data_IF_711866174941
#
_entry.id   IF_711866174941
#
_cell.length_a   1.000
_cell.length_b   1.000
_cell.length_c   1.000
_cell.angle_alpha   90.00
_cell.angle_beta   90.00
_cell.angle_gamma   90.00
#
_symmetry.space_group_name_H-M   'P 1'
#
loop_
_entity.id
_entity.type
_entity.pdbx_description
1 polymer ?
#
# COMPACT_ATOMS: atom_id res chain seq x y z
N UNK A 1 35.11 27.36 -17.23
CA UNK A 1 35.20 26.06 -17.11
C UNK A 1 33.88 25.54 -17.39
N UNK A 2 33.96 25.18 -19.09
CA UNK A 2 32.58 24.72 -19.06
C UNK A 2 31.82 23.19 -18.70
N UNK A 3 31.25 23.05 -18.26
CA UNK A 3 30.63 21.89 -17.74
C UNK A 3 29.44 22.04 -18.89
N UNK A 4 30.32 21.48 -20.12
CA UNK A 4 29.55 20.96 -21.47
C UNK A 4 28.80 19.79 -21.22
N UNK A 5 28.15 19.48 -21.07
CA UNK A 5 26.67 18.24 -20.92
C UNK A 5 25.25 17.92 -20.84
N UNK A 6 24.69 17.45 -21.70
CA UNK A 6 23.62 17.42 -20.60
C UNK A 6 23.03 16.53 -19.36
N UNK A 7 22.12 17.38 -18.68
CA UNK A 7 22.07 16.71 -16.85
C UNK A 7 20.77 16.24 -17.05
N UNK A 8 20.60 14.92 -16.25
CA UNK A 8 19.79 14.35 -15.41
C UNK A 8 19.71 14.98 -13.97
N UNK A 9 18.33 15.36 -13.60
CA UNK A 9 17.92 15.60 -12.18
C UNK A 9 17.18 15.04 -11.51
N UNK A 10 17.17 14.07 -10.28
CA UNK A 10 16.61 13.06 -10.13
C UNK A 10 15.75 14.10 -8.76
N UNK A 11 15.11 14.06 -8.75
CA UNK A 11 14.11 14.58 -7.51
C UNK A 11 13.55 13.37 -6.85
N UNK A 12 14.18 12.58 -5.62
CA UNK A 12 13.19 11.97 -4.79
C UNK A 12 12.43 12.85 -4.03
N UNK A 13 11.03 12.37 -3.87
CA UNK A 13 10.43 12.75 -2.84
C UNK A 13 10.32 11.84 -1.63
N UNK A 14 9.44 12.51 -0.71
CA UNK A 14 9.57 11.51 1.05
C UNK A 14 9.26 10.16 -0.17
N UNK A 15 9.11 9.13 0.57
CA UNK A 15 8.81 8.06 0.74
C UNK A 15 9.51 6.70 0.08
N UNK A 16 10.85 7.19 -0.35
CA UNK A 16 11.61 5.98 -1.64
C UNK A 16 12.78 6.89 -1.56
N UNK A 17 13.82 5.89 -1.99
CA UNK A 17 15.10 5.97 -2.74
C UNK A 17 15.12 5.72 -4.43
N UNK A 18 16.12 6.19 -5.18
CA UNK A 18 15.95 5.89 -6.65
C UNK A 18 17.81 5.46 -6.77
N UNK A 19 17.72 4.01 -7.40
CA UNK A 19 19.24 3.10 -7.15
C UNK A 19 19.61 2.91 -8.48
N UNK A 20 20.74 2.76 -9.22
CA UNK A 20 20.82 2.15 -10.41
C UNK A 20 21.45 0.79 -9.79
N UNK A 21 21.32 0.27 -11.18
CA UNK A 21 21.27 -1.19 -11.01
C UNK A 21 23.52 -1.68 -10.86
N UNK A 22 23.71 -0.62 -11.27
CA UNK A 22 25.19 -0.67 -11.27
C UNK A 22 25.41 -0.36 -9.80
N UNK A 23 25.04 0.02 -9.04
CA UNK A 23 25.08 0.68 -7.54
C UNK A 23 25.72 2.14 -7.78
N UNK A 24 26.14 2.42 -9.00
CA UNK A 24 26.86 4.04 -8.62
C UNK A 24 25.98 5.00 -8.23
N UNK A 25 25.07 4.86 -8.25
CA UNK A 25 23.67 6.08 -8.01
C UNK A 25 22.89 5.78 -7.19
N UNK A 26 22.91 6.78 -5.76
CA UNK A 26 21.89 6.06 -4.54
C UNK A 26 21.33 7.37 -4.36
N UNK A 27 20.06 7.99 -4.78
CA UNK A 27 19.53 9.33 -4.32
C UNK A 27 18.35 8.88 -3.23
N UNK A 28 18.39 9.22 -1.94
CA UNK A 28 17.83 9.25 -1.33
C UNK A 28 16.40 9.92 -0.92
N UNK A 29 15.23 9.80 -0.21
CA UNK A 29 13.92 10.53 0.43
C UNK A 29 15.15 12.10 0.32
N UNK A 30 14.20 12.82 0.02
CA UNK A 30 14.27 14.51 -0.29
C UNK A 30 15.12 15.25 -1.09
N UNK A 31 16.04 14.02 -1.41
CA UNK A 31 17.61 14.59 -2.16
C UNK A 31 16.81 15.12 -3.49
N UNK A 32 18.06 15.94 -4.10
CA UNK A 32 18.12 16.06 -5.69
C UNK A 32 19.41 15.52 -5.85
N UNK A 33 19.63 14.71 -7.26
CA UNK A 33 20.88 13.86 -7.74
C UNK A 33 21.09 14.62 -9.07
N UNK A 34 22.00 15.03 -9.17
CA UNK A 34 22.65 15.57 -10.71
C UNK A 34 23.66 14.62 -11.18
N UNK A 35 22.85 14.18 -12.91
CA UNK A 35 24.15 13.26 -13.66
C UNK A 35 24.43 13.96 -14.47
N UNK A 36 25.80 13.92 -14.96
CA UNK A 36 26.34 14.71 -16.06
C UNK A 36 26.41 14.03 -17.15
N UNK A 37 25.31 13.64 -18.49
CA UNK A 37 25.74 12.85 -20.05
C UNK A 37 26.43 13.32 -20.29
N UNK A 38 27.33 13.18 -20.65
CA UNK A 38 28.78 13.80 -21.63
C UNK A 38 29.29 12.90 -23.10
N UNK A 39 28.59 11.73 -22.55
CA UNK A 39 29.48 10.64 -23.92
C UNK A 39 28.04 9.70 -24.60
N UNK A 40 28.67 8.57 -24.97
CA UNK A 40 27.48 7.83 -26.32
C UNK A 40 27.52 6.61 -24.90
N UNK A 41 28.54 6.24 -24.02
CA UNK A 41 28.32 5.44 -23.37
C UNK A 41 27.50 5.15 -22.03
N UNK A 42 26.52 6.01 -21.79
CA UNK A 42 26.02 6.56 -20.83
C UNK A 42 25.09 5.18 -20.55
N UNK A 43 24.68 4.27 -20.13
CA UNK A 43 24.17 3.24 -19.98
C UNK A 43 23.43 3.01 -18.43
N UNK A 44 22.43 2.86 -18.14
CA UNK A 44 21.90 3.00 -16.54
C UNK A 44 20.13 2.61 -16.47
N UNK A 45 20.33 1.89 -15.54
CA UNK A 45 18.91 1.37 -15.25
C UNK A 45 18.43 1.88 -13.69
N UNK A 46 17.00 3.10 -14.21
CA UNK A 46 17.37 3.39 -12.49
C UNK A 46 15.74 2.93 -11.92
N UNK A 47 15.70 2.31 -10.59
CA UNK A 47 14.67 1.63 -10.14
C UNK A 47 14.54 2.62 -8.69
N UNK A 48 13.08 3.15 -8.77
CA UNK A 48 12.55 3.37 -7.38
C UNK A 48 12.17 2.22 -6.54
N UNK A 49 12.88 3.27 -4.95
CA UNK A 49 12.51 1.68 -3.87
C UNK A 49 11.78 2.30 -3.15
N UNK A 50 10.50 1.80 -3.19
CA UNK A 50 9.47 2.64 -1.84
C UNK A 50 10.67 2.17 -0.56
N UNK A 51 10.30 3.25 0.62
CA UNK A 51 10.55 3.37 2.22
C UNK A 51 9.11 2.10 2.34
N UNK A 52 9.50 1.74 4.05
CA UNK A 52 8.71 1.09 4.48
C UNK A 52 7.21 1.65 4.60
N UNK A 53 5.98 1.44 4.36
CA UNK A 53 4.52 2.41 4.54
C UNK A 53 4.27 2.79 2.95
N UNK A 54 5.39 2.75 2.23
CA UNK A 54 5.25 3.73 0.80
C UNK A 54 4.85 2.66 -0.58
N UNK A 55 4.40 3.05 -1.98
CA UNK A 55 4.46 2.14 -3.25
C UNK A 55 5.12 3.17 -3.89
N UNK A 56 5.69 2.38 -5.14
CA UNK A 56 5.92 3.05 -5.86
C UNK A 56 4.92 3.20 -6.96
N UNK A 57 3.98 4.44 -7.54
CA UNK A 57 3.32 4.32 -8.38
C UNK A 57 3.47 4.71 -9.78
N UNK A 58 4.95 5.22 -9.97
CA UNK A 58 5.35 5.35 -11.13
C UNK A 58 5.99 6.52 -11.39
N UNK A 59 6.30 6.74 -13.01
CA UNK A 59 7.63 8.12 -12.70
C UNK A 59 6.51 9.22 -13.18
N UNK A 60 6.93 10.24 -12.66
CA UNK A 60 5.84 11.28 -12.98
C UNK A 60 6.35 11.86 -14.34
N UNK A 61 4.53 11.75 -14.66
CA UNK A 61 4.68 12.52 -15.99
C UNK A 61 5.34 14.17 -16.20
N UNK A 62 5.91 15.09 -16.70
CA UNK A 62 6.35 16.54 -16.94
C UNK A 62 7.01 17.14 -18.52
N UNK A 63 6.94 18.15 -18.53
CA UNK A 63 7.69 18.59 -19.26
C UNK A 63 8.80 17.89 -19.03
N UNK A 64 9.88 17.82 -20.06
CA UNK A 64 11.58 17.02 -20.12
C UNK A 64 11.58 15.80 -18.90
N UNK A 65 10.31 15.10 -18.34
CA UNK A 65 10.56 14.20 -17.67
C UNK A 65 10.57 12.92 -18.07
N UNK A 66 11.59 11.88 -17.66
CA UNK A 66 12.44 10.72 -18.19
C UNK A 66 11.27 9.48 -17.82
N UNK A 67 10.80 8.61 -18.74
CA UNK A 67 9.83 7.44 -18.22
C UNK A 67 8.12 8.01 -17.66
N UNK A 68 8.18 8.86 -17.93
CA UNK A 68 6.83 9.40 -17.19
C UNK A 68 5.38 8.47 -17.30
N UNK A 69 4.46 8.02 -16.84
CA UNK A 69 3.79 7.24 -16.52
C UNK A 69 4.34 5.09 -16.59
N UNK A 70 5.49 5.33 -16.74
CA UNK A 70 5.98 4.13 -16.38
C UNK A 70 5.70 3.58 -14.93
N UNK A 71 5.45 2.45 -14.18
CA UNK A 71 5.92 1.69 -13.64
C UNK A 71 7.03 0.93 -13.39
N UNK A 72 7.49 0.96 -14.32
CA UNK A 72 8.83 -0.01 -14.83
C UNK A 72 9.92 1.07 -14.51
N UNK A 73 11.44 -0.31 -14.09
CA UNK A 73 12.53 0.53 -14.03
C UNK A 73 12.52 1.66 -15.49
N UNK A 74 13.51 2.73 -14.92
CA UNK A 74 13.87 3.55 -16.38
C UNK A 74 15.20 3.02 -16.61
N UNK A 75 15.17 2.56 -17.54
CA UNK A 75 16.17 2.36 -18.59
C UNK A 75 16.61 3.78 -19.27
N UNK A 76 18.21 4.47 -19.08
CA UNK A 76 18.47 5.61 -20.12
C UNK A 76 19.56 5.03 -20.69
N UNK A 77 20.02 4.90 -21.97
CA UNK A 77 21.00 5.13 -22.86
C UNK A 77 20.84 5.93 -23.69
N UNK A 78 22.28 6.43 -24.34
CA UNK A 78 22.97 7.07 -25.28
C UNK A 78 22.98 6.22 -26.13
N UNK A 79 23.09 4.63 -26.36
CA UNK A 79 23.41 4.03 -27.37
C UNK A 79 22.52 3.98 -28.31
N UNK A 80 22.97 3.85 -29.92
CA UNK A 80 22.16 5.08 -31.17
C UNK A 80 22.10 6.34 -31.26
N UNK A 81 22.49 7.34 -30.39
CA UNK A 81 22.46 8.58 -31.09
C UNK A 81 23.56 8.84 -32.10
N UNK A 82 24.57 7.98 -31.75
CA UNK A 82 25.87 8.28 -32.83
C UNK A 82 25.03 8.70 -34.29
N UNK A 83 25.42 9.51 -34.89
CA UNK A 83 24.61 9.87 -36.65
C UNK A 83 23.38 10.41 -36.36
N UNK A 84 22.99 10.50 -34.84
CA UNK A 84 21.43 11.61 -35.27
C UNK A 84 21.96 12.92 -34.73
N UNK A 85 22.32 13.84 -35.40
CA UNK A 85 22.44 15.14 -35.16
C UNK A 85 21.60 16.11 -33.98
N UNK A 86 20.10 15.89 -34.28
CA UNK A 86 19.15 16.56 -33.54
C UNK A 86 19.52 15.57 -31.83
N UNK A 87 20.15 14.59 -31.70
CA UNK A 87 20.04 14.04 -30.59
C UNK A 87 21.85 13.76 -29.89
N UNK A 88 22.76 14.27 -31.31
CA UNK A 88 24.00 14.54 -30.44
C UNK A 88 23.96 16.19 -29.65
N UNK A 89 23.01 17.16 -30.37
CA UNK A 89 22.68 18.12 -29.97
C UNK A 89 22.46 18.46 -28.58
N UNK A 90 21.60 17.37 -28.57
CA UNK A 90 21.23 17.24 -26.91
C UNK A 90 22.16 17.35 -25.94
N UNK A 91 23.30 16.27 -26.18
CA UNK A 91 23.95 15.72 -25.61
C UNK A 91 24.93 16.83 -25.16
N UNK A 92 25.38 17.76 -26.19
CA UNK A 92 26.19 18.92 -26.22
C UNK A 92 25.58 20.20 -25.39
N UNK A 93 24.32 20.10 -25.41
CA UNK A 93 23.56 21.04 -24.54
C UNK A 93 23.94 21.39 -23.52
N UNK A 94 23.49 22.25 -22.50
CA UNK A 94 23.14 22.53 -20.97
C UNK A 94 21.85 21.73 -20.66
N UNK A 95 20.81 20.96 -21.66
CA UNK A 95 19.44 21.16 -20.79
C UNK A 95 19.63 19.99 -20.22
N UNK A 96 18.22 19.91 -19.46
CA UNK A 96 18.38 19.28 -18.01
C UNK A 96 16.47 18.17 -18.46
N UNK A 97 16.88 16.94 -17.88
CA UNK A 97 16.01 16.44 -17.66
C UNK A 97 15.96 15.72 -16.41
N UNK A 98 14.13 15.35 -16.19
CA UNK A 98 14.05 15.11 -14.98
C UNK A 98 13.49 13.72 -14.21
N UNK A 99 13.80 13.14 -13.81
CA UNK A 99 13.78 11.90 -13.06
C UNK A 99 12.81 11.78 -11.60
N UNK A 100 11.68 11.62 -11.92
CA UNK A 100 10.99 11.97 -10.14
C UNK A 100 10.15 10.85 -10.10
N UNK A 101 10.04 10.03 -9.22
CA UNK A 101 9.41 8.78 -8.88
C UNK A 101 7.92 9.45 -8.30
N UNK A 102 6.91 8.80 -8.62
CA UNK A 102 5.79 8.97 -7.25
C UNK A 102 5.62 7.83 -6.53
N UNK A 103 6.09 8.21 -5.14
CA UNK A 103 5.63 7.48 -3.86
C UNK A 103 4.21 7.89 -3.12
N UNK A 104 3.38 6.58 -3.07
CA UNK A 104 2.14 6.82 -2.37
C UNK A 104 2.23 6.13 -0.97
N UNK A 105 1.44 6.50 -0.35
CA UNK A 105 1.76 6.11 1.79
C UNK A 105 0.70 4.60 1.35
N UNK A 106 1.35 3.88 1.24
CA UNK A 106 0.09 2.93 1.46
C UNK A 106 -0.52 2.72 2.34
N UNK A 107 -1.99 2.77 2.89
CA UNK A 107 -3.27 3.06 3.50
C UNK A 107 -2.57 1.53 4.62
N UNK A 108 -2.45 2.11 6.04
CA UNK A 108 -1.95 0.79 6.86
C UNK A 108 -2.83 -0.29 6.92
N UNK A 109 -2.44 -1.35 7.10
CA UNK A 109 -3.82 -2.56 7.31
C UNK A 109 -4.53 -2.25 8.61
N UNK A 110 -5.29 -2.19 8.46
CA UNK A 110 -6.41 -2.43 9.83
C UNK A 110 -6.54 -3.81 10.34
N UNK A 111 -5.75 -4.36 11.17
CA UNK A 111 -5.72 -5.24 12.10
C UNK A 111 -6.84 -5.70 13.05
N UNK A 112 -7.30 -7.20 13.21
CA UNK A 112 -8.58 -7.72 14.45
C UNK A 112 -8.07 -8.30 15.28
N UNK A 113 -7.71 -7.88 16.64
CA UNK A 113 -7.72 -9.00 17.40
C UNK A 113 -8.69 -8.87 18.38
N UNK A 114 -9.12 -9.76 19.77
CA UNK A 114 -10.55 -10.10 20.08
C UNK A 114 -9.98 -11.24 21.27
N UNK A 115 -10.46 -11.07 22.24
CA UNK A 115 -10.57 -12.08 23.49
C UNK A 115 -10.34 -11.43 24.43
N UNK A 116 -10.66 -11.66 25.48
CA UNK A 116 -10.70 -10.80 26.72
C UNK A 116 -9.21 -9.90 26.77
N UNK A 117 -8.32 -9.77 26.63
CA UNK A 117 -7.11 -8.99 26.89
C UNK A 117 -7.16 -8.62 25.31
N UNK A 118 -7.65 -9.09 24.21
CA UNK A 118 -7.28 -8.55 22.78
C UNK A 118 -5.84 -9.48 22.44
N UNK A 119 -6.02 -10.45 22.67
CA UNK A 119 -4.75 -11.30 22.54
C UNK A 119 -4.68 -12.52 21.23
N UNK A 120 -6.33 -12.02 20.73
CA UNK A 120 -6.07 -13.27 19.56
C UNK A 120 -5.93 -12.58 18.16
N UNK A 121 -4.97 -12.65 17.26
CA UNK A 121 -5.51 -11.78 16.61
C UNK A 121 -6.31 -12.86 15.18
N UNK A 122 -7.40 -12.17 14.72
CA UNK A 122 -8.62 -12.35 13.85
C UNK A 122 -8.40 -12.05 12.39
N UNK A 123 -7.11 -11.39 11.91
CA UNK A 123 -7.34 -11.43 10.55
C UNK A 123 -6.74 -9.73 10.33
N UNK A 124 -6.97 -9.52 8.83
CA UNK A 124 -6.58 -8.18 8.01
C UNK A 124 -8.06 -8.15 7.54
N UNK A 125 -8.51 -7.10 7.74
CA UNK A 125 -9.40 -6.12 7.41
C UNK A 125 -9.75 -5.41 5.86
N UNK A 126 -8.41 -5.08 5.63
CA UNK A 126 -8.11 -4.20 4.38
C UNK A 126 -6.92 -4.89 3.43
N UNK A 127 -5.91 -6.28 3.43
CA UNK A 127 -5.26 -6.68 3.13
C UNK A 127 -6.47 -7.20 1.85
N UNK A 128 -5.31 -7.61 0.84
CA UNK A 128 -6.01 -8.18 -0.62
C UNK A 128 -6.31 -9.59 -0.01
N UNK A 129 -6.91 -10.25 -0.62
CA UNK A 129 -8.15 -11.34 -0.27
C UNK A 129 -7.49 -12.80 -0.81
N UNK A 130 -6.30 -12.39 -1.15
CA UNK A 130 -5.50 -13.81 -1.51
C UNK A 130 -4.61 -13.81 -0.44
N UNK A 131 -4.29 -12.80 0.17
CA UNK A 131 -3.19 -13.38 1.46
C UNK A 131 -4.32 -13.90 2.64
N UNK A 132 -3.47 -15.17 3.00
CA UNK A 132 -3.78 -16.26 4.52
C UNK A 132 -4.87 -15.10 5.69
N UNK A 133 -4.00 -13.75 5.75
CA UNK A 133 -4.20 -13.46 7.03
C UNK A 133 -6.18 -12.76 6.40
N UNK A 134 -6.07 -12.26 5.47
CA UNK A 134 -7.49 -11.80 4.98
C UNK A 134 -8.39 -12.00 5.33
N UNK A 135 -9.30 -11.78 5.85
CA UNK A 135 -10.78 -11.83 6.56
C UNK A 135 -11.46 -12.39 5.21
N UNK A 136 -10.93 -11.67 4.06
CA UNK A 136 -12.03 -11.92 2.69
C UNK A 136 -11.32 -13.46 2.02
N UNK A 137 -10.48 -14.10 2.37
CA UNK A 137 -9.79 -15.25 2.27
C UNK A 137 -10.55 -16.23 2.84
N UNK A 138 -11.37 -16.76 1.97
CA UNK A 138 -12.26 -18.39 2.35
C UNK A 138 -11.62 -19.67 2.55
N UNK A 139 -9.91 -19.45 1.55
CA UNK A 139 -9.15 -20.83 1.97
C UNK A 139 -8.41 -20.07 3.45
N UNK A 140 -8.20 -18.80 4.00
CA UNK A 140 -7.41 -18.19 4.55
C UNK A 140 -7.44 -18.72 6.22
N UNK A 141 -6.57 -18.39 7.18
CA UNK A 141 -6.76 -18.54 8.40
C UNK A 141 -7.88 -17.61 9.17
N UNK A 142 -8.03 -16.90 8.31
CA UNK A 142 -8.93 -15.36 9.09
C UNK A 142 -10.29 -15.35 8.45
N UNK A 143 -10.00 -15.93 7.09
CA UNK A 143 -11.67 -15.72 6.55
C UNK A 143 -12.74 -16.65 6.13
N UNK A 144 -12.09 -18.34 6.30
CA UNK A 144 -12.45 -19.34 6.42
C UNK A 144 -13.72 -19.21 7.04
N UNK A 145 -14.61 -19.94 7.29
CA UNK A 145 -16.10 -19.82 7.97
C UNK A 145 -16.30 -21.30 8.82
N UNK A 146 -14.64 -22.28 8.78
CA UNK A 146 -14.44 -23.04 9.99
C UNK A 146 -13.16 -22.93 10.74
N UNK A 147 -12.56 -21.46 10.31
CA UNK A 147 -11.58 -21.24 10.92
C UNK A 147 -11.74 -21.06 12.73
N UNK A 148 -10.97 -21.51 13.71
CA UNK A 148 -11.01 -21.14 14.95
C UNK A 148 -11.26 -19.32 15.26
N UNK A 149 -10.38 -18.62 14.46
CA UNK A 149 -10.23 -17.44 14.79
C UNK A 149 -10.79 -16.36 13.41
N UNK A 150 -11.65 -16.87 12.89
CA UNK A 150 -12.31 -16.09 11.83
C UNK A 150 -13.77 -15.48 12.50
N UNK A 151 -13.79 -14.60 12.27
CA UNK A 151 -15.10 -13.74 12.33
C UNK A 151 -16.32 -14.37 11.35
N UNK A 152 -16.04 -14.96 10.46
CA UNK A 152 -17.30 -16.01 9.84
C UNK A 152 -17.56 -17.23 9.91
N UNK A 153 -16.74 -17.62 11.05
CA UNK A 153 -17.56 -18.95 11.91
C UNK A 153 -18.97 -18.72 12.89
N UNK A 154 -19.86 -18.74 12.35
CA UNK A 154 -20.82 -18.37 12.87
C UNK A 154 -21.09 -19.63 14.13
N UNK A 155 -19.98 -20.97 14.47
CA UNK A 155 -20.47 -21.53 15.86
C UNK A 155 -18.62 -21.58 16.75
N UNK A 156 -17.51 -20.44 16.10
CA UNK A 156 -16.98 -20.13 17.04
C UNK A 156 -17.14 -18.90 17.58
N UNK A 157 -16.05 -18.92 18.47
CA UNK A 157 -16.17 -17.70 19.09
C UNK A 157 -16.06 -16.10 18.98
N UNK A 158 -15.66 -15.94 17.57
CA UNK A 158 -14.89 -14.65 17.01
C UNK A 158 -16.48 -14.11 15.96
N UNK A 159 -17.20 -15.56 15.59
CA UNK A 159 -18.21 -15.34 14.45
C UNK A 159 -19.46 -16.10 14.86
N UNK A 160 -19.76 -16.21 16.47
CA UNK A 160 -21.11 -16.18 16.66
C UNK A 160 -21.91 -15.21 16.94
N UNK A 161 -23.21 -15.33 16.39
CA UNK A 161 -24.30 -14.26 17.24
C UNK A 161 -24.35 -13.95 18.45
N UNK A 162 -23.83 -14.86 19.44
CA UNK A 162 -24.53 -14.95 20.66
C UNK A 162 -23.51 -14.77 21.72
N UNK A 163 -22.00 -15.28 21.16
CA UNK A 163 -20.59 -15.01 21.75
C UNK A 163 -20.27 -13.74 22.23
N UNK A 164 -19.29 -13.24 23.36
CA UNK A 164 -19.37 -11.88 23.83
C UNK A 164 -18.68 -11.73 23.10
N UNK A 165 -17.24 -12.31 22.19
CA UNK A 165 -16.70 -12.07 21.29
C UNK A 165 -16.19 -11.47 20.44
N UNK A 166 -17.27 -11.75 19.49
CA UNK A 166 -18.12 -11.77 18.04
C UNK A 166 -18.82 -10.38 17.44
N UNK A 167 -18.20 -9.36 16.73
CA UNK A 167 -18.53 -8.32 16.29
C UNK A 167 -20.01 -7.88 16.28
N UNK A 168 -20.74 -9.41 16.13
CA UNK A 168 -22.31 -9.46 15.05
C UNK A 168 -22.62 -10.11 16.35
N UNK A 169 -22.51 -9.97 17.48
CA UNK A 169 -23.58 -10.25 18.65
C UNK A 169 -23.88 -8.32 19.09
N UNK A 170 -25.05 -8.31 18.84
CA UNK A 170 -25.42 -6.92 18.87
C UNK A 170 -25.84 -6.59 20.46
N UNK A 171 -25.08 -7.40 21.49
CA UNK A 171 -25.33 -7.54 23.26
C UNK A 171 -23.26 -7.71 23.44
N UNK A 172 -22.60 -7.62 22.75
CA UNK A 172 -21.29 -8.16 23.09
C UNK A 172 -20.52 -6.97 23.94
N UNK A 173 -20.06 -6.73 24.81
CA UNK A 173 -18.89 -6.26 25.46
C UNK A 173 -17.71 -6.17 25.51
N UNK A 174 -17.61 -7.50 25.10
CA UNK A 174 -16.01 -7.58 24.44
C UNK A 174 -15.74 -8.24 23.01
N UNK A 175 -16.26 -7.12 22.02
CA UNK A 175 -15.99 -7.18 21.01
C UNK A 175 -14.15 -6.86 20.38
N UNK A 176 -14.08 -7.15 19.28
CA UNK A 176 -12.65 -7.19 18.78
C UNK A 176 -12.20 -5.32 18.73
N UNK A 177 -10.97 -5.24 18.81
CA UNK A 177 -10.32 -4.28 18.57
C UNK A 177 -9.85 -3.98 16.86
N UNK A 178 -9.61 -2.75 16.74
CA UNK A 178 -9.16 -2.80 15.56
C UNK A 178 -8.28 -1.67 15.97
N UNK A 179 -6.75 -2.25 15.16
CA UNK A 179 -5.84 -1.15 14.98
C UNK A 179 -5.34 -1.52 13.93
N UNK A 180 -4.51 -0.28 13.49
CA UNK A 180 -2.86 -0.67 12.27
C UNK A 180 -1.98 -1.43 12.52
N UNK A 181 -1.07 -1.81 11.49
CA UNK A 181 0.06 -1.91 11.92
C UNK A 181 1.27 -0.92 12.19
N UNK A 182 0.80 0.09 12.32
CA UNK A 182 1.46 1.28 13.41
C UNK A 182 0.89 0.80 15.16
N UNK A 183 -0.16 -0.10 15.39
CA UNK A 183 -0.71 -0.14 16.58
C UNK A 183 -1.84 0.97 16.92
N UNK A 184 -2.11 1.87 16.33
CA UNK A 184 -3.29 2.84 16.36
C UNK A 184 -4.49 2.40 16.68
N UNK A 185 -5.27 2.79 17.39
CA UNK A 185 -6.10 2.25 17.89
C UNK A 185 -7.65 2.61 17.21
N UNK A 186 -8.42 2.35 16.39
CA UNK A 186 -9.39 2.44 15.59
C UNK A 186 -10.89 1.99 16.25
N UNK A 187 -10.75 1.50 17.34
CA UNK A 187 -12.14 1.43 18.23
C UNK A 187 -12.27 -0.18 18.40
N UNK A 188 -13.97 -0.51 18.65
CA UNK A 188 -14.20 -1.34 18.44
C UNK A 188 -15.16 -2.00 17.12
N UNK A 189 -14.90 -3.49 16.59
CA UNK A 189 -15.82 -3.56 15.57
C UNK A 189 -16.83 -4.41 16.10
N UNK A 190 -18.32 -3.49 16.25
CA UNK A 190 -19.29 -4.39 16.79
C UNK A 190 -20.78 -3.93 16.47
N UNK A 191 -21.65 -4.97 16.25
CA UNK A 191 -22.81 -4.75 16.30
C UNK A 191 -23.76 -4.07 16.91
N UNK A 192 -22.64 -4.13 18.54
CA UNK A 192 -23.17 -3.38 19.36
C UNK A 192 -23.38 -2.03 19.46
N UNK A 193 -24.53 -1.14 18.66
CA UNK A 193 -24.43 0.42 18.68
C UNK A 193 -24.29 1.07 20.24
N UNK A 194 -24.54 0.56 21.24
CA UNK A 194 -24.45 1.37 22.55
C UNK A 194 -23.44 0.62 23.35
N UNK A 195 -22.24 -0.13 22.50
CA UNK A 195 -20.66 -0.27 23.01
C UNK A 195 -19.73 0.95 22.96
N UNK A 196 -19.31 1.30 24.12
CA UNK A 196 -18.45 2.93 24.28
C UNK A 196 -16.89 2.25 23.35
N UNK A 197 -16.84 3.17 22.40
CA UNK A 197 -15.47 3.40 21.35
C UNK A 197 -16.04 2.12 20.41
N UNK A 198 -17.19 1.93 20.06
CA UNK A 198 -17.48 1.34 18.35
C UNK A 198 -16.67 1.98 17.60
N UNK A 199 -16.20 1.62 16.40
CA UNK A 199 -15.44 2.49 15.39
C UNK A 199 -16.03 3.20 14.65
N UNK A 200 -15.37 4.29 14.44
CA UNK A 200 -15.91 5.75 13.53
C UNK A 200 -15.20 5.40 12.08
N UNK A 201 -14.52 4.29 12.00
CA UNK A 201 -14.15 3.83 9.87
C UNK A 201 -15.99 3.50 9.25
N UNK A 202 -16.39 4.59 8.31
CA UNK A 202 -17.21 4.64 7.64
C UNK A 202 -17.38 3.40 7.21
N UNK A 203 -16.97 2.45 6.47
CA UNK A 203 -17.19 1.38 5.70
C UNK A 203 -17.33 0.26 7.27
N UNK A 204 -16.56 0.25 8.04
CA UNK A 204 -16.81 -0.57 9.15
C UNK A 204 -17.87 -0.45 10.19
N UNK A 205 -18.62 0.94 9.99
CA UNK A 205 -19.93 1.14 10.56
C UNK A 205 -20.95 0.77 9.63
N UNK A 206 -20.72 0.68 8.62
CA UNK A 206 -21.53 0.05 7.45
C UNK A 206 -21.79 -1.69 7.73
N UNK A 207 -20.56 -2.07 7.52
CA UNK A 207 -20.64 -3.62 7.89
C UNK A 207 -21.31 -4.05 9.03
N UNK A 208 -21.18 -3.32 10.53
CA UNK A 208 -21.62 -4.22 11.55
C UNK A 208 -23.39 -3.58 11.35
N UNK A 209 -23.59 -2.69 10.88
CA UNK A 209 -25.15 -1.92 11.03
C UNK A 209 -25.70 -2.98 10.01
N UNK A 210 -25.12 -3.33 9.10
CA UNK A 210 -25.29 -4.49 7.50
C UNK A 210 -25.92 -5.89 8.93
N UNK A 211 -24.57 -6.12 9.63
CA UNK A 211 -24.95 -7.64 10.27
C UNK A 211 -25.72 -7.31 11.41
N UNK A 212 -26.10 -6.23 12.18
CA UNK A 212 -26.96 -6.21 13.04
C UNK A 212 -28.37 -6.37 12.78
N UNK A 213 -28.55 -5.98 11.23
CA UNK A 213 -30.00 -6.33 10.83
C UNK A 213 -30.02 -7.75 10.85
N UNK A 214 -31.27 -8.47 11.35
CA UNK A 214 -31.53 -10.14 11.79
C UNK A 214 -32.21 -10.53 10.09
N UNK A 215 -32.38 -9.95 9.07
CA UNK A 215 -32.60 -10.13 7.77
C UNK A 215 -31.76 -10.78 7.06
N UNK A 216 -30.20 -9.99 7.70
CA UNK A 216 -28.93 -10.87 7.09
C UNK A 216 -28.82 -11.84 7.27
N UNK A 217 -28.28 -13.16 6.61
CA UNK A 217 -27.29 -13.98 7.16
C UNK A 217 -25.58 -13.71 7.04
N UNK A 218 -24.94 -14.23 8.04
CA UNK A 218 -23.41 -14.10 8.17
C UNK A 218 -22.73 -14.60 6.85
N UNK A 219 -23.38 -15.13 6.07
CA UNK A 219 -22.77 -15.63 4.75
C UNK A 219 -23.09 -13.84 4.54
N UNK A 220 -24.22 -13.76 3.65
CA UNK A 220 -24.76 -12.43 3.51
C UNK A 220 -23.91 -11.08 3.70
N UNK A 221 -23.33 -10.90 4.68
CA UNK A 221 -22.53 -9.89 5.66
C UNK A 221 -20.95 -9.70 4.95
N UNK A 222 -20.79 -11.29 5.11
CA UNK A 222 -19.64 -11.55 4.26
C UNK A 222 -19.61 -11.39 2.56
N UNK A 223 -20.44 -11.70 2.30
CA UNK A 223 -20.06 -11.70 1.05
C UNK A 223 -20.27 -10.56 0.29
N UNK A 224 -20.84 -9.18 1.15
CA UNK A 224 -21.12 -7.75 0.48
C UNK A 224 -19.86 -7.25 1.49
N UNK A 225 -19.09 -7.92 2.11
CA UNK A 225 -17.91 -6.92 2.63
C UNK A 225 -16.72 -7.18 1.82
N UNK A 226 -16.87 -8.68 1.44
CA UNK A 226 -15.66 -8.88 0.60
C UNK A 226 -15.67 -8.88 -1.00
N UNK A 227 -17.23 -8.19 -1.48
CA UNK A 227 -17.27 -8.48 -3.04
C UNK A 227 -17.63 -7.04 -3.71
#
# INVERSE_FOLDING_TARGET
>A
MFLAGCKIEIYVPDGGAVVTTSGDVRCEAGQICRLNVNDLFFDQVFTAVPAEGFTFVGWRTRDRGLCGGSVEACHLTTAGMEGNASLMAVLESDEVFYLEPVFEATAPFLLLYGGDEQQFYLGCLNCPGTFLDSVCNANGNHGAAFAPYSIWNAAGDFGSLVTNYSPWNVFATAAPVIRDTDGQLYGYLTANVAQPGRTLVPLLVQLTNYAADPQYSLPAVRDWFCN
#
